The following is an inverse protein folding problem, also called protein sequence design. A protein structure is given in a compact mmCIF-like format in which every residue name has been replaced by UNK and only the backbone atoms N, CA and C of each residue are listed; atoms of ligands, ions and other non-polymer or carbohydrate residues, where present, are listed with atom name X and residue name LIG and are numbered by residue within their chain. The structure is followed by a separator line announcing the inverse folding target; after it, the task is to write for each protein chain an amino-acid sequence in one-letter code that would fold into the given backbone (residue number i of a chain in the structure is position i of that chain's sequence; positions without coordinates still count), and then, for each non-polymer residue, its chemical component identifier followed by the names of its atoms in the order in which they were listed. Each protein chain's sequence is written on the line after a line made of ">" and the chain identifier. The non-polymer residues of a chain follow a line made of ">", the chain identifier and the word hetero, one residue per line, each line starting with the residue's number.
data_IF_487286572149
#
_entry.id   IF_487286572149
#
_cell.length_a   1.000
_cell.length_b   1.000
_cell.length_c   1.000
_cell.angle_alpha   90.00
_cell.angle_beta   90.00
_cell.angle_gamma   90.00
#
_symmetry.space_group_name_H-M   'P 1'
#
loop_
_entity.id
_entity.type
_entity.pdbx_description
1 polymer ?
#
# COMPACT_ATOMS: atom_id res chain seq x y z
N UNK A 1 -3.83 3.25 -12.52
CA UNK A 1 -5.17 3.02 -12.41
C UNK A 1 -5.06 4.20 -11.64
N UNK A 2 -6.56 5.45 -11.96
CA UNK A 2 -7.33 6.14 -10.65
C UNK A 2 -8.28 5.62 -10.79
N UNK A 3 -8.88 6.45 -9.39
CA UNK A 3 -10.12 6.07 -8.94
C UNK A 3 -11.56 5.85 -10.03
N UNK A 4 -11.04 6.28 -10.95
CA UNK A 4 -12.33 5.85 -12.61
C UNK A 4 -12.10 4.84 -12.96
N UNK A 5 -11.46 4.52 -12.77
CA UNK A 5 -10.74 3.57 -13.64
C UNK A 5 -11.51 1.85 -13.40
N UNK A 6 -11.72 1.14 -14.72
CA UNK A 6 -12.71 0.33 -14.62
C UNK A 6 -12.15 -1.11 -13.46
N UNK A 7 -12.92 -1.47 -12.32
CA UNK A 7 -12.66 -2.51 -11.43
C UNK A 7 -12.28 -3.92 -11.76
N UNK A 8 -11.38 -4.51 -11.16
CA UNK A 8 -11.14 -5.94 -11.66
C UNK A 8 -11.95 -6.82 -11.51
N UNK A 9 -12.21 -7.51 -12.11
CA UNK A 9 -13.56 -8.97 -12.27
C UNK A 9 -13.42 -10.17 -11.06
N UNK A 10 -12.05 -10.03 -9.68
CA UNK A 10 -11.77 -11.00 -9.33
C UNK A 10 -13.18 -10.71 -7.53
N UNK A 11 -12.64 -11.61 -6.87
CA UNK A 11 -13.50 -11.60 -5.48
C UNK A 11 -12.41 -10.69 -4.77
N UNK A 12 -11.75 -9.78 -4.85
CA UNK A 12 -11.59 -8.75 -4.37
C UNK A 12 -11.84 -7.68 -4.24
N UNK A 13 -11.66 -7.72 -6.03
CA UNK A 13 -12.59 -6.32 -6.43
C UNK A 13 -13.93 -6.27 -6.54
N UNK A 14 -14.38 -7.21 -6.20
CA UNK A 14 -16.24 -7.18 -6.11
C UNK A 14 -16.57 -6.98 -4.21
N UNK A 15 -15.33 -7.58 -3.33
CA UNK A 15 -15.81 -7.46 -2.25
C UNK A 15 -15.45 -5.77 -2.01
N UNK A 16 -14.40 -5.25 -2.51
CA UNK A 16 -14.33 -3.86 -2.65
C UNK A 16 -15.65 -2.95 -2.96
N UNK A 17 -16.03 -3.28 -3.81
CA UNK A 17 -17.20 -3.16 -4.64
C UNK A 17 -18.81 -2.39 -3.94
N UNK A 18 -18.99 -4.09 -3.50
CA UNK A 18 -19.95 -4.07 -2.31
C UNK A 18 -19.40 -2.99 -0.91
N UNK A 19 -18.23 -2.83 -0.53
CA UNK A 19 -17.84 -1.95 0.58
C UNK A 19 -18.24 -0.52 0.54
N UNK A 20 -17.80 -0.16 -1.35
CA UNK A 20 -17.95 0.93 -1.46
C UNK A 20 -19.92 1.38 -1.85
N UNK A 21 -20.08 0.38 -2.22
CA UNK A 21 -21.65 0.38 -2.16
C UNK A 21 -22.43 0.73 -0.95
N UNK A 22 -22.14 0.01 0.40
CA UNK A 22 -23.08 -0.01 1.35
C UNK A 22 -22.05 1.47 1.82
N UNK A 23 -21.24 1.76 1.91
CA UNK A 23 -20.57 3.41 2.20
C UNK A 23 -21.66 4.84 1.50
N UNK A 24 -22.04 4.48 0.40
CA UNK A 24 -22.92 5.00 -0.74
C UNK A 24 -24.22 5.00 0.01
N UNK A 25 -24.80 4.08 0.59
CA UNK A 25 -26.40 4.23 1.40
C UNK A 25 -26.40 5.56 2.76
N UNK A 26 -25.27 5.69 3.40
CA UNK A 26 -24.86 6.83 4.01
C UNK A 26 -25.08 8.24 3.54
N UNK A 27 -25.45 8.54 2.21
CA UNK A 27 -25.31 9.37 1.12
C UNK A 27 -26.89 9.95 1.97
N UNK A 28 -28.35 9.23 2.36
CA UNK A 28 -29.65 9.24 2.75
C UNK A 28 -29.37 10.31 4.25
N UNK A 29 -27.73 9.96 4.64
CA UNK A 29 -27.70 10.93 6.13
C UNK A 29 -26.68 11.85 6.42
N UNK A 30 -25.55 11.85 5.53
CA UNK A 30 -25.18 13.02 5.08
C UNK A 30 -24.45 13.66 3.60
N UNK A 31 -24.02 14.82 3.40
CA UNK A 31 -24.35 15.26 2.63
C UNK A 31 -22.34 15.18 2.13
N UNK A 32 -21.66 14.50 2.25
CA UNK A 32 -20.50 14.09 2.82
C UNK A 32 -19.98 12.95 2.98
N UNK A 33 -19.91 11.69 1.84
CA UNK A 33 -18.95 10.84 2.37
C UNK A 33 -16.94 10.36 1.64
N UNK A 34 -16.49 10.44 2.15
CA UNK A 34 -15.11 10.16 2.01
C UNK A 34 -14.61 8.50 1.81
N UNK A 35 -14.31 7.85 0.79
CA UNK A 35 -13.97 6.47 0.48
C UNK A 35 -12.27 6.58 0.01
N UNK A 36 -11.84 5.64 1.03
CA UNK A 36 -10.07 5.65 0.93
C UNK A 36 -9.65 4.17 0.36
N UNK A 37 -9.10 4.19 -1.26
CA UNK A 37 -8.58 2.89 -1.39
C UNK A 37 -7.28 2.81 -1.03
N UNK A 38 -7.00 2.30 0.34
CA UNK A 38 -5.10 2.48 1.32
C UNK A 38 -4.49 1.18 0.12
N UNK A 39 -3.45 1.92 -0.22
CA UNK A 39 -2.71 1.16 -1.02
C UNK A 39 -1.65 -0.02 0.31
N UNK A 40 -0.26 0.14 0.08
CA UNK A 40 0.38 -0.86 0.96
C UNK A 40 0.52 0.07 2.36
N UNK A 41 0.28 -0.24 3.14
CA UNK A 41 0.61 0.87 4.65
C UNK A 41 1.79 0.01 5.25
N UNK A 42 2.54 1.62 5.00
CA UNK A 42 4.17 1.16 5.55
C UNK A 42 4.14 1.35 7.22
N UNK A 43 4.22 0.56 8.01
CA UNK A 43 4.18 0.28 9.81
C UNK A 43 5.08 -0.47 10.21
N UNK A 44 5.54 0.18 11.42
CA UNK A 44 6.43 -1.16 12.52
C UNK A 44 5.77 -2.35 12.51
N UNK A 45 4.58 -2.06 12.88
CA UNK A 45 3.95 -3.24 14.02
C UNK A 45 2.71 -4.03 12.87
N UNK A 46 2.52 -3.55 11.65
CA UNK A 46 1.51 -4.45 10.47
C UNK A 46 2.46 -4.59 9.26
N UNK A 47 2.23 -5.83 8.40
CA UNK A 47 2.15 -5.72 7.17
C UNK A 47 3.58 -6.46 6.71
N UNK A 48 3.52 -7.01 5.54
CA UNK A 48 4.74 -7.30 4.72
C UNK A 48 6.00 -6.44 5.02
N UNK A 49 6.04 -5.43 5.56
CA UNK A 49 7.45 -4.41 5.98
C UNK A 49 8.19 -4.92 7.56
N UNK A 50 7.09 -5.45 8.10
CA UNK A 50 7.63 -5.77 9.25
C UNK A 50 8.05 -7.34 9.22
N UNK A 51 7.68 -8.13 8.58
CA UNK A 51 8.58 -9.46 8.03
C UNK A 51 9.49 -9.58 6.93
N UNK A 52 8.97 -8.33 6.51
CA UNK A 52 10.73 -8.86 5.21
C UNK A 52 11.66 -7.50 6.37
N UNK A 53 11.57 -6.96 7.20
CA UNK A 53 12.73 -6.32 8.37
C UNK A 53 13.25 -7.52 9.29
N UNK A 54 12.15 -8.26 9.96
CA UNK A 54 12.76 -9.42 10.80
C UNK A 54 12.95 -10.11 9.53
N UNK A 55 13.32 -11.23 8.91
CA UNK A 55 13.91 -12.36 8.09
C UNK A 55 15.05 -11.51 7.61
N UNK A 56 15.28 -10.07 7.47
CA UNK A 56 16.40 -9.91 6.67
C UNK A 56 17.21 -9.53 7.61
N UNK A 57 17.10 -9.18 9.27
CA UNK A 57 17.87 -9.30 10.58
C UNK A 57 18.62 -11.07 10.66
N UNK A 58 18.06 -12.04 10.09
CA UNK A 58 18.32 -13.00 9.73
C UNK A 58 19.22 -13.75 8.68
N UNK A 59 19.12 -13.07 8.27
CA UNK A 59 20.39 -12.80 6.71
C UNK A 59 19.18 -12.46 5.68
N UNK A 60 18.39 -13.27 5.41
CA UNK A 60 17.45 -13.68 4.42
C UNK A 60 16.36 -12.51 3.99
N UNK A 61 16.11 -11.94 3.09
CA UNK A 61 15.13 -11.30 2.24
C UNK A 61 14.53 -12.22 1.83
N UNK A 62 13.33 -12.64 2.15
CA UNK A 62 12.32 -13.10 0.75
C UNK A 62 11.49 -11.81 -0.32
N UNK A 63 11.83 -12.56 -1.57
CA UNK A 63 11.10 -11.70 -2.85
C UNK A 63 9.74 -12.78 -2.81
N UNK A 64 8.50 -11.60 -2.72
CA UNK A 64 7.17 -12.36 -2.40
C UNK A 64 6.82 -11.97 -4.13
N UNK A 65 6.72 -13.15 -5.04
CA UNK A 65 5.97 -12.51 -6.51
C UNK A 65 7.32 -12.06 -7.38
N UNK A 66 7.09 -11.69 -8.50
CA UNK A 66 8.05 -11.02 -9.34
C UNK A 66 8.85 -9.66 -8.58
N UNK A 67 10.16 -9.53 -8.91
CA UNK A 67 11.38 -8.73 -8.27
C UNK A 67 10.48 -7.27 -9.12
N UNK A 68 10.05 -7.29 -10.30
CA UNK A 68 9.69 -6.15 -11.25
C UNK A 68 8.12 -5.94 -10.97
N UNK A 69 7.39 -6.28 -9.60
CA UNK A 69 5.66 -5.87 -9.15
C UNK A 69 5.80 -4.11 -8.65
N UNK A 70 5.20 -3.47 -9.29
CA UNK A 70 5.09 -2.08 -8.28
C UNK A 70 4.71 -2.03 -7.38
N UNK A 71 5.38 -1.96 -6.18
CA UNK A 71 4.82 -1.37 -4.80
C UNK A 71 4.15 -0.11 -4.69
N UNK A 72 2.90 -0.01 -4.62
CA UNK A 72 2.04 1.27 -4.40
C UNK A 72 2.18 1.30 -2.48
N UNK A 73 2.29 2.63 -2.31
CA UNK A 73 2.37 2.30 -0.52
C UNK A 73 2.11 4.13 -0.49
N UNK A 74 1.82 3.91 0.72
CA UNK A 74 2.11 5.12 2.02
C UNK A 74 2.31 4.56 3.30
N UNK A 75 2.78 5.71 3.89
CA UNK A 75 3.14 5.48 5.15
C UNK A 75 1.91 5.97 6.02
N UNK A 76 2.27 4.90 7.06
CA UNK A 76 1.31 4.93 8.47
C UNK A 76 0.74 6.40 8.82
N UNK A 77 1.60 7.42 9.35
CA UNK A 77 1.52 8.51 9.59
C UNK A 77 0.80 9.44 8.50
N UNK A 78 1.47 9.57 6.74
CA UNK A 78 0.42 10.27 6.15
C UNK A 78 -1.23 9.70 5.94
N UNK A 79 -1.43 8.26 6.10
CA UNK A 79 -2.48 7.98 6.06
C UNK A 79 -3.55 8.29 6.98
N UNK A 80 -3.04 8.55 8.41
CA UNK A 80 -3.74 9.35 9.41
C UNK A 80 -3.79 10.54 9.33
N UNK A 81 -3.18 11.55 8.47
CA UNK A 81 -3.16 12.74 8.53
C UNK A 81 -4.12 13.14 7.54
N UNK A 82 -4.18 12.21 6.18
CA UNK A 82 -5.44 11.55 5.78
C UNK A 82 -6.70 11.97 6.08
N UNK A 83 -6.86 11.18 6.96
CA UNK A 83 -8.13 11.04 7.86
C UNK A 83 -8.39 11.81 8.18
N UNK A 84 -7.69 12.51 9.32
CA UNK A 84 -7.79 13.37 9.86
C UNK A 84 -8.45 14.81 9.30
N UNK A 85 -7.55 15.27 8.00
CA UNK A 85 -7.90 16.21 7.30
C UNK A 85 -9.45 16.19 5.91
N UNK A 86 -9.46 14.78 6.31
CA UNK A 86 -11.11 14.44 5.45
C UNK A 86 -11.98 14.57 6.62
N UNK A 87 -11.89 14.81 7.53
CA UNK A 87 -13.20 14.90 8.67
C UNK A 87 -13.45 16.65 8.68
N UNK A 88 -12.19 17.43 8.68
CA UNK A 88 -12.49 18.67 8.81
C UNK A 88 -12.45 19.57 7.27
N UNK A 89 -11.85 18.91 6.49
CA UNK A 89 -11.60 20.09 5.49
C UNK A 89 -12.96 19.56 4.48
N UNK A 90 -13.67 20.03 3.87
CA UNK A 90 -15.11 19.88 2.78
C UNK A 90 -14.40 19.71 1.43
N UNK A 91 -13.12 19.86 1.03
CA UNK A 91 -12.43 19.48 -0.29
C UNK A 91 -12.58 18.31 -0.79
N UNK A 92 -11.90 17.25 0.57
CA UNK A 92 -12.27 15.62 0.64
C UNK A 92 -14.14 15.05 0.11
N UNK A 93 -13.98 14.54 -0.76
CA UNK A 93 -15.53 14.01 -1.24
C UNK A 93 -15.06 13.21 -2.07
N UNK A 94 -15.90 11.85 -1.95
CA UNK A 94 -15.62 11.37 -2.71
C UNK A 94 -14.17 9.95 -2.80
N UNK A 95 -14.27 8.73 -3.53
CA UNK A 95 -13.46 8.02 -3.43
C UNK A 95 -11.77 8.46 -3.75
N UNK A 96 -10.86 8.36 -2.61
CA UNK A 96 -9.51 8.71 -3.11
C UNK A 96 -8.50 7.21 -2.90
N UNK A 97 -7.57 7.27 -4.21
CA UNK A 97 -6.80 6.72 -3.73
C UNK A 97 -5.08 7.00 -2.60
N UNK A 98 -5.15 6.35 -1.72
CA UNK A 98 -3.91 6.73 -0.50
C UNK A 98 -2.79 6.10 -0.95
N UNK A 99 -2.00 6.80 -1.71
CA UNK A 99 -0.83 6.28 -1.96
C UNK A 99 0.05 7.67 -2.17
N UNK A 100 1.01 7.13 -2.33
CA UNK A 100 2.58 8.62 -2.68
C UNK A 100 2.24 8.01 -4.17
N UNK A 101 2.91 9.62 -5.02
CA UNK A 101 3.14 9.30 -6.20
C UNK A 101 4.73 8.76 -6.59
N UNK A 102 5.27 8.15 -5.63
CA UNK A 102 6.67 7.37 -5.69
C UNK A 102 6.23 5.94 -5.07
N UNK A 103 5.55 5.00 -6.80
CA UNK A 103 5.69 3.77 -6.30
C UNK A 103 6.93 3.38 -6.31
N UNK A 104 7.45 1.76 -5.87
CA UNK A 104 8.81 1.35 -6.11
C UNK A 104 8.58 -0.07 -6.26
N UNK A 105 9.69 -0.48 -7.52
CA UNK A 105 10.21 -1.79 -7.74
C UNK A 105 10.71 -2.52 -6.45
N UNK A 106 9.26 -4.04 -6.30
CA UNK A 106 10.11 -4.82 -5.21
C UNK A 106 11.39 -5.08 -5.09
N UNK A 107 12.44 -5.13 -6.07
CA UNK A 107 13.50 -4.91 -6.47
C UNK A 107 13.99 -3.98 -5.43
N UNK A 108 13.69 -3.22 -5.67
CA UNK A 108 14.35 -1.79 -4.87
C UNK A 108 13.81 -1.74 -3.60
N UNK A 109 12.63 -1.76 -3.09
CA UNK A 109 12.07 -1.95 -1.96
C UNK A 109 13.02 -2.84 -1.26
N UNK A 110 13.42 -3.90 -1.58
CA UNK A 110 14.19 -5.02 -1.06
C UNK A 110 15.45 -4.65 -0.74
N UNK A 111 16.09 -3.75 -1.74
CA UNK A 111 17.28 -3.46 -1.42
C UNK A 111 17.30 -2.21 -0.59
N UNK A 112 16.45 -1.69 -0.44
CA UNK A 112 16.41 -0.70 0.74
C UNK A 112 16.66 -0.57 2.25
N UNK A 113 15.74 -2.33 1.80
CA UNK A 113 15.66 -2.88 3.33
C UNK A 113 17.07 -3.54 3.99
N UNK A 114 17.71 -4.14 2.77
CA UNK A 114 19.28 -5.19 2.93
C UNK A 114 20.00 -3.64 3.26
N UNK A 115 20.19 -2.75 2.65
CA UNK A 115 21.22 -1.72 3.26
C UNK A 115 20.89 -1.06 4.39
N UNK A 116 19.63 -0.87 4.68
CA UNK A 116 19.93 -0.60 6.13
C UNK A 116 19.41 -1.56 7.32
N UNK A 117 19.53 -2.74 7.25
CA UNK A 117 18.83 -3.71 8.64
C UNK A 117 20.08 -4.73 8.21
N UNK A 118 20.28 -5.25 7.20
CA UNK A 118 21.63 -6.50 6.62
C UNK A 118 21.80 -6.26 5.97
N UNK A 119 22.90 -5.67 5.26
CA UNK A 119 24.20 -5.41 4.12
C UNK A 119 24.01 -6.95 2.88
N UNK A 120 24.53 -7.82 3.74
CA UNK A 120 24.81 -8.95 3.52
C UNK A 120 23.57 -10.29 3.64
N UNK A 121 22.49 -9.71 3.58
CA UNK A 121 21.54 -10.52 3.17
C UNK A 121 20.63 -11.11 2.21
N UNK A 122 20.82 -12.00 2.17
CA UNK A 122 20.93 -13.23 0.72
C UNK A 122 19.12 -12.74 0.08
N UNK A 123 19.00 -12.72 -0.32
CA UNK A 123 17.14 -12.57 -1.55
C UNK A 123 17.10 -13.52 -2.26
N UNK A 124 16.15 -14.18 -1.38
CA UNK A 124 15.47 -15.46 -1.65
C UNK A 124 14.14 -15.60 -2.60
N UNK A 125 13.83 -15.81 -3.76
CA UNK A 125 12.63 -15.52 -4.56
C UNK A 125 11.85 -16.96 -4.13
N UNK A 126 11.12 -16.50 -3.16
CA UNK A 126 9.80 -17.59 -3.17
C UNK A 126 8.62 -18.24 -4.28
N UNK A 127 9.27 -18.98 -4.63
CA UNK A 127 8.00 -19.95 -5.91
C UNK A 127 6.89 -20.11 -5.49
N UNK A 128 6.34 -19.07 -6.98
CA UNK A 128 4.92 -18.85 -7.22
C UNK A 128 3.86 -19.72 -6.74
N UNK A 129 4.44 -20.91 -6.89
CA UNK A 129 3.49 -22.51 -6.34
C UNK A 129 3.22 -22.22 -5.10
N UNK A 130 4.55 -22.30 -4.43
CA UNK A 130 4.78 -22.10 -2.68
C UNK A 130 4.08 -20.83 -2.04
N UNK A 131 3.81 -19.83 -2.83
CA UNK A 131 2.49 -18.82 -2.11
C UNK A 131 1.49 -19.22 -2.90
N UNK A 132 1.25 -19.93 -4.25
CA UNK A 132 -0.14 -19.94 -4.16
C UNK A 132 -0.74 -21.14 -2.86
N UNK A 133 0.06 -22.08 -2.64
CA UNK A 133 -0.25 -23.56 -1.67
C UNK A 133 -0.47 -22.88 -0.41
N UNK A 134 0.33 -21.90 0.07
CA UNK A 134 0.41 -21.43 1.88
C UNK A 134 -0.62 -20.44 1.68
N UNK A 135 -0.95 -19.34 0.56
CA UNK A 135 -1.82 -18.28 0.71
C UNK A 135 -3.20 -18.76 -0.18
N UNK A 136 -2.99 -19.63 -0.85
CA UNK A 136 -4.43 -19.79 -1.39
C UNK A 136 -5.11 -18.70 -2.65
N UNK A 137 -6.94 -18.61 -2.14
CA UNK A 137 -7.53 -17.29 -2.77
C UNK A 137 -6.93 -15.74 -2.52
N UNK A 138 -5.65 -15.89 -1.45
CA UNK A 138 -5.06 -14.31 -0.74
C UNK A 138 -4.04 -14.08 -1.91
N UNK A 139 -3.62 -15.25 -2.31
CA UNK A 139 -2.10 -14.53 -3.10
C UNK A 139 -2.51 -13.76 -4.11
N UNK A 140 -3.87 -13.47 -5.05
CA UNK A 140 -3.96 -12.56 -5.72
C UNK A 140 -3.91 -10.95 -5.40
N UNK A 141 -3.82 -11.00 -3.78
CA UNK A 141 -3.62 -9.39 -3.30
C UNK A 141 -2.15 -9.31 -3.64
N UNK A 142 -1.48 -9.93 -3.56
CA UNK A 142 -0.29 -10.04 -3.35
C UNK A 142 0.30 -9.81 -4.80
N UNK A 143 -0.23 -10.19 -5.98
CA UNK A 143 0.38 -10.40 -7.28
C UNK A 143 0.13 -9.55 -8.18
N UNK A 144 -0.49 -8.26 -7.38
CA UNK A 144 -1.18 -7.09 -8.07
C UNK A 144 0.11 -6.09 -8.96
N UNK A 145 -0.17 -6.24 -10.33
CA UNK A 145 0.58 -5.17 -11.41
C UNK A 145 0.12 -4.14 -11.56
N UNK A 146 -0.06 -3.50 -10.79
CA UNK A 146 -1.09 -2.37 -10.77
C UNK A 146 -0.48 -0.81 -10.62
N UNK A 147 0.13 0.07 -11.18
CA UNK A 147 0.19 1.20 -10.72
C UNK A 147 -0.80 2.65 -10.39
N UNK A 148 -1.20 2.31 -9.63
CA UNK A 148 -1.96 3.75 -9.31
C UNK A 148 -1.80 5.18 -9.25
N UNK A 149 -2.20 5.85 -9.29
CA UNK A 149 -2.67 7.09 -9.55
C UNK A 149 -2.73 7.75 -8.25
N UNK A 150 -2.27 8.61 -7.71
CA UNK A 150 -2.66 9.95 -6.29
C UNK A 150 -2.38 11.26 -7.21
N UNK A 151 -2.90 11.39 -8.33
CA UNK A 151 -2.90 12.82 -8.80
C UNK A 151 -4.02 13.08 -8.12
N UNK A 152 -5.40 12.34 -7.56
CA UNK A 152 -6.40 13.60 -7.36
C UNK A 152 -6.31 13.96 -5.55
N UNK A 153 -5.68 13.20 -4.82
CA UNK A 153 -4.83 13.69 -3.69
C UNK A 153 -4.31 14.44 -3.65
N UNK A 154 -2.69 14.24 -4.50
CA UNK A 154 -2.07 15.64 -4.88
C UNK A 154 -2.80 16.54 -5.19
N UNK A 155 -3.72 16.31 -5.96
CA UNK A 155 -4.38 18.00 -6.68
C UNK A 155 -5.54 18.84 -5.61
N UNK A 156 -5.32 18.13 -4.46
CA UNK A 156 -6.07 18.74 -3.08
C UNK A 156 -5.02 19.56 -2.67
N UNK A 157 -3.85 19.49 -2.65
CA UNK A 157 -2.51 19.97 -2.49
C UNK A 157 -2.26 19.10 -0.60
N UNK A 158 -2.58 18.15 -0.78
CA UNK A 158 -2.23 17.22 0.08
C UNK A 158 -0.84 16.91 -0.02
N UNK A 159 0.42 17.56 1.20
CA UNK A 159 1.38 17.31 1.76
C UNK A 159 1.71 16.14 2.92
N UNK A 160 2.38 15.30 1.93
CA UNK A 160 3.15 14.08 2.53
C UNK A 160 4.24 14.13 3.25
N UNK A 161 4.42 13.92 4.32
CA UNK A 161 5.54 13.94 5.47
C UNK A 161 6.49 12.98 4.79
N UNK A 162 5.98 11.98 4.63
CA UNK A 162 6.91 10.49 3.94
C UNK A 162 6.11 10.36 2.50
N UNK A 163 7.58 11.04 1.71
CA UNK A 163 7.12 10.66 -0.29
C UNK A 163 8.61 9.68 -0.49
N UNK A 164 9.45 9.41 -0.05
CA UNK A 164 10.49 8.79 -0.43
C UNK A 164 10.61 7.32 0.98
N UNK A 165 10.43 5.97 -0.13
CA UNK A 165 10.72 4.75 0.68
C UNK A 165 12.00 4.57 1.61
N UNK A 166 12.86 5.23 1.48
CA UNK A 166 13.98 5.43 2.28
C UNK A 166 13.99 5.83 3.75
N UNK A 167 13.34 7.28 3.59
CA UNK A 167 12.80 8.05 4.62
C UNK A 167 11.58 7.44 5.49
N UNK A 168 10.65 6.58 4.71
CA UNK A 168 9.55 5.37 5.40
C UNK A 168 9.93 5.06 6.25
N UNK A 169 11.05 4.20 5.58
CA UNK A 169 11.39 2.73 6.43
C UNK A 169 12.40 2.80 7.41
N UNK A 170 13.40 4.17 7.15
CA UNK A 170 14.48 4.79 8.13
C UNK A 170 12.95 5.26 9.50
N UNK A 171 12.38 5.46 9.34
CA UNK A 171 11.44 5.86 10.46
C UNK A 171 10.92 4.78 11.22
N UNK A 172 10.47 3.58 10.32
CA UNK A 172 10.01 2.52 10.84
C UNK A 172 11.03 1.84 11.74
N UNK A 173 12.33 1.88 11.24
CA UNK A 173 13.32 0.68 11.60
C UNK A 173 13.76 1.34 12.65
N UNK A 174 13.90 2.43 12.95
CA UNK A 174 14.33 3.59 14.11
C UNK A 174 13.31 3.52 15.36
N UNK A 175 12.10 3.31 15.09
CA UNK A 175 10.90 3.25 16.11
C UNK A 175 11.34 1.96 16.87
#
# INVERSE_FOLDING_TARGET
>A
KNEKSKTGNDWVAQMAIDWEAAADQFKKLTSRIVKMRISLLISKNFSLVKYSILSTKFGITPIIGSKHNTINWIHIDDAAIFIKESITHKKYQGTFNISTQNPISQHNFIKIIQKKVCPFALSIQIPEFLLKFILGKRYSIINVKLKLSANKLVNTGFKYKYNKMEEALENIINQ
#
